data_IF_450814329810
#
_entry.id   IF_450814329810
#
_cell.length_a   1.000
_cell.length_b   1.000
_cell.length_c   1.000
_cell.angle_alpha   90.00
_cell.angle_beta   90.00
_cell.angle_gamma   90.00
#
_symmetry.space_group_name_H-M   'P 1'
#
loop_
_entity.id
_entity.type
_entity.pdbx_description
1 polymer ?
#
# COMPACT_ATOMS: atom_id res chain seq x y z
N UNK A 1 8.09 -14.44 -13.80
CA UNK A 1 8.12 -15.41 -13.35
C UNK A 1 8.35 -15.12 -11.80
N UNK A 2 7.67 -15.91 -10.88
CA UNK A 2 7.18 -16.24 -9.72
C UNK A 2 9.03 -15.96 -8.73
N UNK A 3 9.13 -14.74 -8.06
CA UNK A 3 10.17 -14.34 -7.05
C UNK A 3 10.41 -15.35 -6.10
N UNK A 4 11.07 -16.37 -6.38
CA UNK A 4 11.20 -17.80 -5.42
C UNK A 4 12.57 -17.44 -4.93
N UNK A 5 12.90 -17.90 -4.06
CA UNK A 5 14.33 -18.22 -3.21
C UNK A 5 15.47 -18.71 -4.08
N UNK A 6 15.17 -19.89 -4.97
CA UNK A 6 16.08 -20.11 -6.04
C UNK A 6 16.08 -18.89 -6.96
N UNK A 7 15.61 -17.99 -7.38
CA UNK A 7 15.50 -16.85 -7.99
C UNK A 7 16.89 -16.45 -7.54
N UNK A 8 16.65 -15.78 -6.25
CA UNK A 8 17.70 -15.01 -5.83
C UNK A 8 18.79 -15.27 -5.46
N UNK A 9 19.14 -16.31 -5.36
CA UNK A 9 20.34 -16.81 -5.02
C UNK A 9 21.12 -17.02 -6.29
N UNK A 10 20.60 -17.08 -7.75
CA UNK A 10 20.75 -17.35 -9.46
C UNK A 10 21.10 -16.16 -9.48
N UNK A 11 20.33 -15.42 -8.83
CA UNK A 11 20.08 -13.52 -9.55
C UNK A 11 22.14 -12.97 -9.59
N UNK A 12 22.26 -12.75 -10.16
CA UNK A 12 23.68 -11.85 -10.37
C UNK A 12 23.91 -10.51 -8.74
N UNK A 13 24.66 -10.81 -7.84
CA UNK A 13 24.75 -9.51 -6.72
C UNK A 13 26.25 -9.00 -6.79
N UNK A 14 26.60 -8.07 -6.89
CA UNK A 14 27.45 -7.34 -7.80
C UNK A 14 27.68 -6.23 -6.59
N UNK A 15 29.08 -5.79 -7.46
CA UNK A 15 29.29 -4.19 -6.07
C UNK A 15 29.28 -3.08 -7.62
N UNK A 16 28.00 -2.12 -7.49
CA UNK A 16 27.28 -1.11 -8.48
C UNK A 16 28.57 -0.11 -8.59
N UNK A 17 29.12 1.08 -9.59
CA UNK A 17 29.78 2.09 -9.67
C UNK A 17 29.21 2.49 -8.37
N UNK A 18 28.80 2.86 -7.56
CA UNK A 18 28.56 3.82 -6.35
C UNK A 18 29.16 3.09 -5.40
N UNK A 19 29.72 1.79 -4.96
CA UNK A 19 30.28 0.69 -4.27
C UNK A 19 29.13 0.26 -3.49
N UNK A 20 27.90 -0.08 -4.06
CA UNK A 20 26.73 -0.17 -3.13
C UNK A 20 26.59 -2.10 -3.77
N UNK A 21 26.33 -2.97 -2.72
CA UNK A 21 25.99 -4.34 -2.82
C UNK A 21 24.77 -4.24 -3.64
N UNK A 22 24.65 -4.87 -5.37
CA UNK A 22 23.38 -4.39 -5.95
C UNK A 22 22.62 -6.42 -6.47
N UNK A 23 21.32 -6.28 -6.37
CA UNK A 23 21.30 -7.27 -6.65
C UNK A 23 20.09 -7.12 -7.96
N UNK A 24 20.86 -7.86 -9.19
CA UNK A 24 20.26 -7.63 -10.58
C UNK A 24 18.49 -8.57 -10.56
N UNK A 25 17.44 -8.40 -10.20
CA UNK A 25 16.36 -9.04 -10.71
C UNK A 25 15.65 -8.33 -12.02
N UNK A 26 16.41 -7.54 -13.07
CA UNK A 26 15.96 -7.02 -14.15
C UNK A 26 15.15 -8.58 -15.26
N UNK A 27 14.30 -7.81 -15.56
CA UNK A 27 13.33 -8.69 -16.87
C UNK A 27 12.77 -10.21 -16.59
N UNK A 28 12.71 -10.59 -15.31
CA UNK A 28 11.98 -11.37 -14.95
C UNK A 28 10.65 -12.08 -14.99
N UNK A 29 9.71 -10.62 -15.28
CA UNK A 29 8.66 -10.91 -14.93
C UNK A 29 7.79 -10.76 -14.09
N UNK A 30 8.40 -10.49 -12.64
CA UNK A 30 8.22 -10.85 -11.31
C UNK A 30 6.69 -10.55 -10.71
N UNK A 31 5.36 -10.88 -10.72
CA UNK A 31 4.86 -10.08 -10.77
C UNK A 31 3.75 -9.99 -9.34
N UNK A 32 4.69 -9.97 -8.36
CA UNK A 32 4.68 -9.51 -6.91
C UNK A 32 6.59 -9.78 -5.83
N UNK A 33 6.03 -8.54 -5.40
CA UNK A 33 7.22 -8.96 -4.22
C UNK A 33 7.26 -9.83 -3.24
N UNK A 34 7.67 -10.80 -3.10
CA UNK A 34 7.97 -11.73 -2.02
C UNK A 34 8.70 -12.11 -2.00
N UNK A 35 9.28 -12.90 -0.68
CA UNK A 35 10.49 -13.90 -0.24
C UNK A 35 11.69 -12.78 -0.10
N UNK A 36 11.31 -11.65 0.04
CA UNK A 36 12.40 -10.37 -0.09
C UNK A 36 13.34 -10.52 1.46
N UNK A 37 13.20 -11.27 2.34
CA UNK A 37 13.69 -11.90 3.46
C UNK A 37 14.80 -12.44 3.40
N UNK A 38 14.93 -12.79 2.19
CA UNK A 38 16.31 -13.55 2.27
C UNK A 38 17.24 -12.43 0.97
N UNK A 39 16.78 -11.19 0.83
CA UNK A 39 17.79 -10.56 0.65
C UNK A 39 18.32 -9.48 1.63
N UNK A 40 19.37 -9.89 2.15
CA UNK A 40 19.79 -9.46 3.62
C UNK A 40 21.16 -8.51 3.74
N UNK A 41 21.58 -8.45 2.88
CA UNK A 41 23.11 -8.24 2.33
C UNK A 41 23.09 -6.85 1.19
N UNK A 42 22.06 -6.95 0.64
CA UNK A 42 22.18 -6.31 0.26
C UNK A 42 22.35 -4.38 0.21
N UNK A 43 22.49 -3.66 -0.74
CA UNK A 43 22.45 -2.17 -0.50
C UNK A 43 21.69 -1.47 -1.60
N UNK A 44 21.42 -2.07 -2.57
CA UNK A 44 20.97 -2.13 -3.54
C UNK A 44 19.63 -2.92 -4.05
N UNK A 45 18.97 -3.03 -4.80
CA UNK A 45 17.45 -3.83 -5.78
C UNK A 45 17.10 -3.52 -6.90
N UNK A 46 17.61 -3.88 -8.09
CA UNK A 46 16.80 -3.73 -9.44
C UNK A 46 16.14 -4.57 -9.73
N UNK A 47 14.62 -3.74 -9.87
CA UNK A 47 13.47 -4.81 -10.04
C UNK A 47 12.94 -4.20 -11.89
N UNK A 48 13.96 -3.85 -12.17
CA UNK A 48 13.28 -2.91 -13.73
C UNK A 48 13.05 -3.87 -14.60
N UNK A 49 12.20 -3.57 -15.12
CA UNK A 49 11.38 -4.24 -16.42
C UNK A 49 10.56 -5.09 -15.46
N UNK A 50 10.04 -5.62 -14.63
CA UNK A 50 9.05 -6.67 -14.33
C UNK A 50 7.42 -6.16 -14.46
N UNK A 51 6.81 -6.92 -13.53
CA UNK A 51 5.09 -6.90 -13.96
C UNK A 51 4.81 -6.24 -12.29
N UNK A 52 5.37 -6.02 -11.51
CA UNK A 52 5.00 -5.71 -10.32
C UNK A 52 4.11 -4.59 -10.05
N UNK A 53 2.59 -4.50 -9.41
CA UNK A 53 1.81 -3.71 -9.43
C UNK A 53 1.30 -2.80 -7.95
N UNK A 54 2.70 -3.16 -7.00
CA UNK A 54 2.21 -2.58 -5.68
C UNK A 54 3.64 -2.56 -4.64
N UNK A 55 4.03 -1.09 -4.37
CA UNK A 55 5.40 -1.21 -3.54
C UNK A 55 5.11 -1.89 -2.09
N UNK A 56 5.56 -2.75 -1.90
CA UNK A 56 5.19 -3.48 -0.71
C UNK A 56 5.45 -4.87 -0.25
N UNK A 57 4.87 -5.26 1.03
CA UNK A 57 5.69 -6.64 1.41
C UNK A 57 6.89 -6.64 1.20
N UNK A 58 7.78 -5.94 1.52
CA UNK A 58 8.73 -5.59 1.86
C UNK A 58 9.20 -5.98 3.90
N UNK A 59 10.20 -6.94 3.86
CA UNK A 59 10.63 -7.56 5.42
C UNK A 59 11.09 -5.96 6.18
N UNK A 60 11.54 -6.21 7.32
CA UNK A 60 12.59 -5.03 7.75
C UNK A 60 13.85 -5.24 7.65
N UNK A 61 14.30 -4.35 6.75
CA UNK A 61 15.62 -4.55 5.73
C UNK A 61 16.69 -2.72 6.06
N UNK A 62 17.25 -2.90 7.22
CA UNK A 62 17.66 -2.14 7.76
C UNK A 62 19.30 -1.55 6.54
N UNK A 63 19.31 -2.19 5.84
CA UNK A 63 20.96 -2.13 4.91
C UNK A 63 20.17 -1.72 3.49
N UNK A 64 19.01 -1.84 2.95
CA UNK A 64 18.61 -1.16 1.73
C UNK A 64 18.68 -0.05 2.20
N UNK A 65 18.92 0.87 0.78
CA UNK A 65 19.52 2.37 0.68
C UNK A 65 18.56 2.44 -0.95
N UNK A 66 18.64 1.62 -1.90
CA UNK A 66 18.49 2.08 -3.37
C UNK A 66 17.26 1.00 -3.88
N UNK A 67 16.65 1.47 -4.22
CA UNK A 67 15.41 0.79 -5.02
C UNK A 67 15.02 0.94 -6.94
N UNK A 68 15.49 0.49 -7.31
CA UNK A 68 15.16 0.78 -9.13
C UNK A 68 13.94 0.02 -9.43
N UNK A 69 12.96 0.31 -9.80
CA UNK A 69 11.45 0.17 -9.93
C UNK A 69 10.77 0.56 -11.35
N UNK A 70 12.10 0.97 -12.11
CA UNK A 70 11.31 1.27 -13.78
C UNK A 70 10.74 0.44 -14.53
N UNK A 71 10.01 1.03 -14.94
CA UNK A 71 9.33 0.01 -16.45
C UNK A 71 8.64 -1.09 -15.29
N UNK A 72 7.73 -0.79 -14.70
CA UNK A 72 6.91 -1.99 -13.77
C UNK A 72 5.11 -1.33 -14.01
N UNK A 73 4.28 -1.92 -12.82
CA UNK A 73 2.87 -1.92 -13.10
C UNK A 73 2.37 -1.04 -11.91
N UNK A 74 3.63 -0.20 -10.68
CA UNK A 74 3.04 0.17 -9.55
C UNK A 74 2.06 1.25 -9.69
N UNK A 75 0.99 0.71 -8.92
CA UNK A 75 -0.34 1.56 -8.92
C UNK A 75 -0.56 2.13 -7.59
N UNK A 76 0.41 1.21 -6.79
CA UNK A 76 -0.13 1.75 -4.74
C UNK A 76 1.33 1.60 -4.50
N UNK A 77 1.11 2.49 -3.32
CA UNK A 77 2.30 2.44 -2.49
C UNK A 77 2.18 1.54 -1.10
N UNK A 78 2.58 0.89 -0.58
CA UNK A 78 2.06 0.64 1.01
C UNK A 78 1.99 1.38 1.80
N UNK A 79 1.38 1.60 2.82
CA UNK A 79 1.57 2.33 4.30
C UNK A 79 2.83 2.11 4.75
N UNK A 80 3.24 2.95 5.69
CA UNK A 80 4.05 3.07 6.60
C UNK A 80 5.16 1.80 6.10
N UNK A 81 5.57 2.08 5.31
CA UNK A 81 7.33 1.30 4.06
C UNK A 81 8.31 2.08 5.03
N UNK A 82 8.18 3.06 6.04
CA UNK A 82 9.32 3.26 6.95
C UNK A 82 9.86 2.32 7.81
N UNK A 83 8.51 1.71 7.88
CA UNK A 83 8.96 0.58 9.28
C UNK A 83 10.10 -0.61 9.05
N UNK A 84 9.56 -0.96 7.40
CA UNK A 84 10.30 -2.09 6.72
C UNK A 84 11.71 -1.59 6.20
N UNK A 85 11.64 -0.40 5.30
CA UNK A 85 12.83 -0.42 4.57
C UNK A 85 13.40 1.49 5.45
N UNK A 86 13.56 1.64 6.33
CA UNK A 86 13.72 3.03 7.20
C UNK A 86 14.67 3.77 7.00
N UNK A 87 16.03 3.13 6.25
CA UNK A 87 16.67 3.85 5.36
C UNK A 87 16.76 3.85 3.79
N UNK A 88 15.64 3.34 3.38
CA UNK A 88 15.94 4.07 1.77
C UNK A 88 16.29 5.24 1.47
N UNK A 89 16.58 5.38 0.53
CA UNK A 89 17.11 7.07 0.45
C UNK A 89 17.02 7.48 -1.31
N UNK A 90 17.12 6.35 -2.30
CA UNK A 90 17.13 6.33 -3.56
C UNK A 90 15.66 5.75 -4.44
N UNK A 91 14.97 6.10 -4.55
CA UNK A 91 13.53 5.21 -5.25
C UNK A 91 13.13 6.11 -6.81
N UNK A 92 13.47 4.84 -7.55
CA UNK A 92 13.13 5.28 -8.74
C UNK A 92 11.99 4.50 -9.52
N UNK A 93 10.88 5.01 -10.01
CA UNK A 93 9.55 4.90 -10.43
C UNK A 93 9.76 4.98 -11.78
N UNK A 94 10.39 5.45 -12.51
CA UNK A 94 9.83 5.97 -13.93
C UNK A 94 8.96 5.01 -14.50
N UNK A 95 8.02 5.13 -15.43
CA UNK A 95 7.46 4.56 -16.20
C UNK A 95 6.60 3.59 -15.36
N UNK A 96 5.61 3.96 -14.33
CA UNK A 96 4.75 2.97 -14.17
C UNK A 96 3.23 4.30 -13.99
N UNK A 97 2.34 3.39 -12.96
CA UNK A 97 0.95 3.07 -13.04
C UNK A 97 0.66 4.58 -11.52
N UNK A 98 1.34 5.01 -11.09
CA UNK A 98 0.87 6.02 -10.29
C UNK A 98 -0.12 7.34 -10.87
N UNK A 99 -1.22 7.31 -10.33
CA UNK A 99 -2.51 7.85 -11.16
C UNK A 99 -2.62 9.07 -10.29
N UNK A 100 -2.24 9.43 -9.30
CA UNK A 100 -3.26 10.33 -8.03
C UNK A 100 -2.32 10.98 -7.58
N UNK A 101 -2.26 11.96 -7.06
CA UNK A 101 -1.47 12.76 -6.05
C UNK A 101 -1.80 12.52 -4.77
N UNK A 102 -2.61 11.38 -4.03
CA UNK A 102 -2.86 11.36 -2.66
C UNK A 102 -2.36 9.57 -2.89
N UNK A 103 -2.11 8.87 -3.92
CA UNK A 103 -1.00 7.77 -3.79
C UNK A 103 0.36 7.65 -3.75
N UNK A 104 0.69 9.22 -3.54
CA UNK A 104 2.20 9.19 -2.94
C UNK A 104 2.42 9.30 -1.91
N UNK A 105 1.40 10.01 -0.77
CA UNK A 105 1.20 10.33 0.54
C UNK A 105 1.88 9.81 1.28
N UNK A 106 1.94 7.70 1.35
CA UNK A 106 3.20 7.04 1.75
C UNK A 106 4.25 7.09 1.72
N UNK A 107 4.92 7.96 0.78
CA UNK A 107 5.75 8.25 1.18
C UNK A 107 6.61 9.53 1.87
N UNK A 108 5.66 10.10 2.51
CA UNK A 108 5.87 11.03 3.21
C UNK A 108 6.76 10.46 4.79
N UNK A 109 6.31 9.50 5.23
CA UNK A 109 7.08 8.44 5.88
C UNK A 109 8.55 8.11 6.07
N UNK A 110 9.17 7.75 4.94
CA UNK A 110 10.29 7.70 4.47
C UNK A 110 11.23 8.84 4.90
N UNK A 111 11.75 9.08 5.81
CA UNK A 111 12.32 10.50 5.86
C UNK A 111 13.86 10.62 5.79
N UNK A 112 14.62 9.20 5.27
CA UNK A 112 15.61 9.80 4.26
C UNK A 112 15.41 9.56 3.01
N UNK A 113 14.66 9.32 1.97
CA UNK A 113 14.16 9.59 0.78
C UNK A 113 14.99 11.12 0.32
N UNK A 114 16.06 11.04 -0.57
CA UNK A 114 16.75 12.01 -0.87
C UNK A 114 15.87 11.63 -2.33
N UNK A 115 16.11 10.72 -3.36
CA UNK A 115 16.45 11.00 -4.60
C UNK A 115 15.17 9.93 -5.19
N UNK A 116 14.30 10.77 -5.68
CA UNK A 116 12.78 10.05 -6.17
C UNK A 116 12.57 10.41 -7.35
N UNK A 117 12.21 9.58 -8.12
CA UNK A 117 11.83 9.38 -9.85
C UNK A 117 10.93 8.76 -9.74
N UNK A 118 9.60 9.89 -10.57
CA UNK A 118 8.03 9.27 -10.81
C UNK A 118 7.97 9.76 -12.45
N UNK A 119 9.11 10.69 -13.49
CA UNK A 119 8.81 10.50 -14.62
C UNK A 119 8.56 9.37 -15.43
N UNK A 120 7.51 9.70 -16.44
CA UNK A 120 6.44 9.13 -17.05
C UNK A 120 5.33 7.72 -16.21
N UNK A 121 5.02 7.93 -14.96
CA UNK A 121 4.18 8.08 -14.31
C UNK A 121 2.38 9.37 -14.97
N UNK A 122 1.68 8.66 -14.61
CA UNK A 122 0.09 9.73 -14.98
C UNK A 122 0.02 10.83 -13.87
N UNK A 123 0.48 10.21 -12.55
CA UNK A 123 0.18 11.62 -11.75
C UNK A 123 1.25 12.52 -11.80
N UNK A 124 2.72 12.65 -13.10
CA UNK A 124 3.56 13.71 -12.95
C UNK A 124 3.03 14.63 -14.06
N UNK A 125 1.49 14.20 -14.85
CA UNK A 125 1.29 15.20 -15.52
C UNK A 125 -0.05 16.00 -15.16
N UNK A 126 -0.04 15.81 -13.57
CA UNK A 126 -1.26 16.46 -12.40
C UNK A 126 -1.01 17.94 -11.95
N UNK A 127 -1.40 18.89 -11.86
CA UNK A 127 -1.38 20.27 -11.70
C UNK A 127 -1.27 20.07 -10.08
N UNK A 128 0.14 21.06 -10.02
CA UNK A 128 1.03 21.27 -8.79
C UNK A 128 1.74 19.81 -8.20
N UNK A 129 1.69 19.32 -9.13
CA UNK A 129 2.53 17.17 -9.21
C UNK A 129 3.83 17.96 -8.39
N UNK A 130 4.63 18.62 -8.64
CA UNK A 130 6.31 18.95 -8.39
C UNK A 130 5.99 19.55 -6.92
N UNK A 131 5.19 20.66 -6.23
CA UNK A 131 5.10 21.53 -5.23
C UNK A 131 4.49 20.43 -4.53
N UNK A 132 3.55 19.49 -4.97
CA UNK A 132 2.71 18.52 -3.97
C UNK A 132 4.10 17.17 -3.54
N UNK A 133 4.24 16.96 -3.86
CA UNK A 133 5.83 16.08 -4.01
C UNK A 133 6.73 16.54 -2.94
N UNK A 134 7.23 17.81 -3.15
CA UNK A 134 7.95 18.65 -2.12
C UNK A 134 7.38 18.78 -0.41
N UNK A 135 5.99 18.90 -0.69
CA UNK A 135 5.42 19.44 0.43
C UNK A 135 5.20 18.23 1.47
N UNK A 136 4.79 17.22 0.87
CA UNK A 136 4.90 15.83 1.28
C UNK A 136 5.90 15.17 1.48
N UNK A 137 6.69 14.98 0.92
CA UNK A 137 8.21 14.41 0.94
C UNK A 137 9.46 15.58 1.36
N UNK A 138 9.27 15.74 2.33
CA UNK A 138 10.30 17.25 2.60
C UNK A 138 11.85 16.83 2.53
N UNK A 139 11.97 15.52 2.77
CA UNK A 139 13.65 14.87 2.76
C UNK A 139 14.00 15.13 1.66
N UNK A 140 12.98 15.04 0.46
CA UNK A 140 13.56 14.55 -1.39
C UNK A 140 14.54 16.28 -1.63
N UNK A 141 15.36 15.91 -1.89
CA UNK A 141 16.49 16.74 -2.64
C UNK A 141 16.56 16.70 -3.90
N UNK A 142 16.01 15.75 -5.03
CA UNK A 142 16.15 15.37 -6.06
C UNK A 142 14.67 14.67 -6.65
N UNK A 143 14.35 15.35 -7.51
CA UNK A 143 13.06 14.71 -7.77
C UNK A 143 12.86 15.01 -9.26
N UNK A 144 12.75 14.19 -9.94
CA UNK A 144 13.05 13.65 -11.49
C UNK A 144 13.99 14.31 -11.88
N UNK A 145 15.34 13.88 -11.26
CA UNK A 145 16.52 14.54 -11.81
C UNK A 145 17.00 16.04 -11.61
N UNK A 146 15.90 16.47 -10.91
CA UNK A 146 16.22 18.02 -11.02
C UNK A 146 16.49 18.38 -9.09
N UNK A 147 17.20 18.96 -8.84
CA UNK A 147 17.58 19.82 -7.58
C UNK A 147 15.89 20.38 -6.76
N UNK A 148 15.35 20.17 -5.96
CA UNK A 148 14.63 21.27 -5.11
C UNK A 148 15.48 22.45 -4.54
N UNK A 149 14.73 23.51 -5.03
CA UNK A 149 15.31 25.25 -4.33
C UNK A 149 14.27 25.49 -3.54
N UNK A 150 15.04 26.19 -2.38
CA UNK A 150 13.91 26.67 -1.41
C UNK A 150 12.56 27.12 -1.69
N UNK A 151 12.83 28.34 -2.84
CA UNK A 151 11.72 28.95 -3.48
C UNK A 151 10.69 28.40 -3.75
N UNK A 152 11.02 27.02 -4.26
CA UNK A 152 10.02 25.83 -4.74
C UNK A 152 9.01 25.63 -3.10
N UNK A 153 10.39 25.14 -2.06
CA UNK A 153 9.54 24.60 -0.98
C UNK A 153 8.78 25.49 -0.12
N UNK A 154 9.05 27.07 0.03
CA UNK A 154 8.51 27.95 0.41
C UNK A 154 6.60 28.37 -0.21
N UNK A 155 6.74 27.86 -1.60
CA UNK A 155 5.59 28.02 -2.42
C UNK A 155 4.75 26.94 -2.15
N UNK A 156 5.72 25.45 -1.73
CA UNK A 156 5.03 24.54 -1.79
C UNK A 156 3.74 24.60 -0.60
N UNK A 157 4.61 24.89 1.27
CA UNK A 157 4.52 25.32 1.80
C UNK A 157 2.89 26.28 2.01
N UNK A 158 3.03 27.20 1.23
CA UNK A 158 1.81 28.39 1.13
C UNK A 158 0.55 27.93 0.35
N UNK A 159 0.98 26.44 -0.61
CA UNK A 159 -0.25 26.09 -1.15
C UNK A 159 -0.78 25.19 -0.86
N UNK A 160 -0.18 24.16 0.29
CA UNK A 160 -0.37 23.19 0.79
C UNK A 160 -0.42 23.16 2.40
N UNK A 161 0.48 23.69 3.09
CA UNK A 161 0.49 23.91 4.43
C UNK A 161 1.38 22.92 4.82
N UNK A 162 1.21 22.59 5.90
CA UNK A 162 2.18 21.75 6.44
C UNK A 162 1.55 20.35 6.49
N UNK A 163 2.49 19.27 7.28
CA UNK A 163 1.87 17.80 7.24
C UNK A 163 0.32 17.78 8.49
N UNK A 164 0.81 18.53 9.34
CA UNK A 164 -0.38 18.99 10.42
C UNK A 164 -0.89 19.60 10.22
N UNK A 165 -0.77 20.53 9.34
CA UNK A 165 -1.90 21.60 9.12
C UNK A 165 -2.05 22.14 7.86
N UNK A 166 -2.80 20.87 7.44
CA UNK A 166 -3.13 21.13 5.50
C UNK A 166 -4.13 21.77 5.23
N UNK A 167 -3.56 22.66 4.25
CA UNK A 167 -4.54 23.83 3.46
C UNK A 167 -5.82 23.09 2.96
N UNK A 168 -7.28 24.00 2.42
CA UNK A 168 -8.70 23.02 2.27
C UNK A 168 -8.23 22.39 0.40
N UNK A 169 -7.33 23.01 -0.38
CA UNK A 169 -6.61 22.03 -1.49
C UNK A 169 -5.75 20.68 -0.88
N UNK A 170 -5.10 20.27 0.03
CA UNK A 170 -4.32 19.63 0.38
C UNK A 170 -5.40 18.57 0.80
N UNK A 171 -6.61 18.82 1.71
CA UNK A 171 -7.41 17.89 2.05
C UNK A 171 -8.40 17.80 0.77
N UNK A 172 -8.73 18.07 0.14
CA UNK A 172 -9.36 17.80 -1.71
C UNK A 172 -8.53 16.68 -2.14
N UNK A 173 -7.49 16.82 -2.31
CA UNK A 173 -6.46 16.46 -3.17
C UNK A 173 -6.03 15.12 -2.22
N UNK A 174 -6.15 14.54 -1.25
CA UNK A 174 -5.80 13.27 -0.10
C UNK A 174 -7.48 12.72 -0.04
N UNK A 175 -8.23 13.33 -0.25
CA UNK A 175 -9.73 12.89 -0.07
C UNK A 175 -10.12 12.39 -2.04
N UNK A 176 -9.00 13.00 -3.07
CA UNK A 176 -8.97 11.83 -4.18
C UNK A 176 -8.36 11.03 -4.65
N UNK A 177 -8.24 9.82 -3.48
CA UNK A 177 -7.84 8.60 -3.22
C UNK A 177 -7.83 7.90 -3.75
N UNK A 178 -7.22 6.92 -5.19
CA UNK A 178 -7.49 6.08 -6.09
C UNK A 178 -8.22 5.33 -4.95
N UNK A 179 -9.51 4.30 -5.05
CA UNK A 179 -9.98 2.75 -4.11
C UNK A 179 -9.37 2.03 -4.36
N UNK A 180 -8.12 2.18 -5.14
CA UNK A 180 -7.53 0.75 -5.38
C UNK A 180 -6.91 0.54 -4.31
N UNK A 181 -8.12 -0.55 -3.53
CA UNK A 181 -7.30 -0.97 -2.43
C UNK A 181 -6.12 -1.86 -2.29
N UNK A 182 -5.15 -2.19 -1.79
CA UNK A 182 -3.93 -2.86 -2.06
C UNK A 182 -4.32 -4.37 -1.67
N UNK A 183 -4.72 -5.16 -2.85
CA UNK A 183 -4.73 -6.62 -2.96
C UNK A 183 -3.89 -7.35 -2.52
N UNK A 184 -3.35 -7.57 -1.74
CA UNK A 184 -2.39 -8.43 -1.32
C UNK A 184 -2.55 -9.42 -1.03
N UNK A 185 -2.42 -10.61 -1.79
CA UNK A 185 -2.94 -11.77 -1.93
C UNK A 185 -1.31 -12.23 -0.89
N UNK A 186 -1.26 -12.59 0.13
CA UNK A 186 -0.57 -13.01 1.36
C UNK A 186 -0.71 -14.58 1.31
N UNK A 187 -0.69 -15.36 0.57
CA UNK A 187 -0.76 -17.25 1.11
C UNK A 187 0.06 -16.72 2.64
N UNK A 188 -0.54 -16.52 3.48
CA UNK A 188 0.31 -16.90 4.92
C UNK A 188 -1.33 -17.66 5.86
N UNK A 189 -1.22 -18.48 6.06
CA UNK A 189 -2.23 -19.51 6.67
C UNK A 189 -2.00 -18.86 8.33
N UNK A 190 -3.13 -18.81 8.95
CA UNK A 190 -3.31 -18.56 10.19
C UNK A 190 -3.36 -17.42 11.76
N UNK A 191 -3.80 -17.13 11.64
CA UNK A 191 -4.33 -16.46 12.94
C UNK A 191 -4.71 -14.32 12.43
N UNK A 192 -5.72 -13.76 12.44
CA UNK A 192 -5.88 -12.60 12.50
C UNK A 192 -6.63 -11.95 11.61
N UNK A 193 -7.95 -11.82 12.38
CA UNK A 193 -9.13 -11.35 12.13
C UNK A 193 -9.12 -10.29 11.29
N UNK A 194 -9.67 -10.15 10.12
CA UNK A 194 -10.32 -9.06 9.32
C UNK A 194 -11.17 -8.77 9.98
N UNK A 195 -11.31 -7.30 10.44
CA UNK A 195 -12.93 -6.16 10.75
C UNK A 195 -13.83 -6.28 9.30
N UNK A 196 -14.21 -6.99 9.45
CA UNK A 196 -15.84 -7.47 9.20
C UNK A 196 -16.39 -6.23 9.92
N UNK A 197 -16.83 -5.17 9.61
CA UNK A 197 -17.72 -4.42 10.83
C UNK A 197 -18.66 -5.20 11.24
N UNK A 198 -18.68 -5.57 12.81
CA UNK A 198 -19.64 -6.58 13.26
C UNK A 198 -20.89 -5.67 13.62
N UNK A 199 -21.67 -5.74 13.06
CA UNK A 199 -22.97 -5.38 13.15
C UNK A 199 -23.29 -5.28 14.70
N UNK A 200 -23.11 -4.88 15.11
CA UNK A 200 -23.49 -4.90 16.50
C UNK A 200 -25.16 -4.73 17.15
N UNK A 201 -25.10 -5.85 17.44
CA UNK A 201 -27.42 -6.71 17.46
C UNK A 201 -27.23 -6.06 18.68
N UNK A 202 -28.70 -5.65 18.96
CA UNK A 202 -29.16 -5.33 20.29
C UNK A 202 -29.20 -6.93 21.33
N UNK A 203 -29.51 -6.44 21.98
CA UNK A 203 -30.30 -7.65 23.06
C UNK A 203 -31.08 -8.32 22.52
N UNK A 204 -32.57 -7.54 22.35
CA UNK A 204 -33.78 -7.88 21.24
C UNK A 204 -33.21 -9.03 20.54
N UNK A 205 -31.95 -8.93 19.25
CA UNK A 205 -32.28 -9.12 18.29
C UNK A 205 -30.99 -10.44 18.48
N UNK A 206 -30.37 -10.91 19.47
CA UNK A 206 -29.91 -11.87 20.13
C UNK A 206 -30.58 -12.61 20.65
N UNK A 207 -31.41 -12.24 21.29
CA UNK A 207 -32.44 -13.45 21.84
C UNK A 207 -33.36 -14.44 20.64
N UNK A 208 -33.43 -13.08 19.64
CA UNK A 208 -34.59 -14.01 18.79
C UNK A 208 -33.54 -14.72 17.64
N UNK A 209 -32.20 -14.59 17.50
CA UNK A 209 -31.10 -15.06 16.78
C UNK A 209 -30.99 -16.75 17.81
N UNK A 210 -30.86 -16.86 18.93
CA UNK A 210 -30.97 -18.03 19.91
C UNK A 210 -31.94 -19.05 19.49
N UNK A 211 -33.58 -18.14 19.42
CA UNK A 211 -34.44 -18.84 19.78
C UNK A 211 -34.68 -19.49 17.88
N UNK A 212 -34.38 -18.90 17.15
CA UNK A 212 -34.47 -19.35 15.73
C UNK A 212 -33.32 -20.44 15.42
N UNK A 213 -32.08 -20.63 16.36
CA UNK A 213 -31.02 -21.70 16.10
C UNK A 213 -31.58 -22.85 16.79
N UNK A 214 -32.41 -22.42 18.39
CA UNK A 214 -32.98 -23.60 19.15
C UNK A 214 -34.15 -24.27 18.20
N UNK A 215 -34.69 -23.51 17.54
CA UNK A 215 -36.14 -24.00 16.58
C UNK A 215 -36.40 -24.89 15.49
N UNK A 216 -34.68 -24.54 14.79
CA UNK A 216 -34.45 -24.72 13.32
C UNK A 216 -34.80 -26.42 13.49
N UNK A 217 -34.88 -27.00 12.57
CA UNK A 217 -35.98 -28.26 12.18
C UNK A 217 -34.85 -28.87 11.28
N UNK A 218 -33.85 -28.59 10.92
CA UNK A 218 -32.38 -29.04 9.73
C UNK A 218 -31.52 -28.50 10.10
N UNK A 219 -30.66 -29.36 10.01
CA UNK A 219 -29.06 -29.01 9.62
C UNK A 219 -28.89 -28.08 8.45
N UNK A 220 -29.18 -27.82 7.12
CA UNK A 220 -29.29 -27.02 6.48
C UNK A 220 -29.47 -25.79 7.06
N UNK A 221 -30.73 -25.11 7.68
CA UNK A 221 -31.06 -24.08 8.37
C UNK A 221 -30.04 -23.40 9.58
N UNK A 222 -29.51 -24.54 10.56
CA UNK A 222 -28.43 -24.48 11.29
C UNK A 222 -27.51 -23.58 10.87
N UNK A 223 -26.98 -24.36 9.20
CA UNK A 223 -25.82 -24.13 9.01
C UNK A 223 -25.79 -22.64 8.12
N UNK A 224 -26.89 -22.22 7.60
CA UNK A 224 -27.57 -21.41 6.91
C UNK A 224 -27.70 -19.92 7.85
N UNK A 225 -27.95 -20.09 9.01
CA UNK A 225 -27.94 -18.97 10.15
C UNK A 225 -26.71 -18.65 10.84
N UNK A 226 -26.02 -19.81 11.12
CA UNK A 226 -24.37 -19.92 11.12
C UNK A 226 -23.52 -18.98 10.64
N UNK A 227 -24.02 -19.75 9.25
CA UNK A 227 -22.83 -18.62 8.13
C UNK A 227 -23.13 -17.14 7.90
N UNK A 228 -24.91 -16.76 8.08
CA UNK A 228 -25.25 -15.37 8.15
C UNK A 228 -24.56 -14.74 9.22
N UNK A 229 -24.44 -15.14 10.61
CA UNK A 229 -24.03 -14.54 11.92
C UNK A 229 -22.31 -14.70 11.53
N UNK A 230 -21.36 -15.54 11.21
CA UNK A 230 -19.98 -15.50 10.36
C UNK A 230 -19.73 -14.65 9.35
N UNK A 231 -20.75 -14.29 8.67
CA UNK A 231 -20.39 -12.95 7.46
C UNK A 231 -20.89 -12.00 7.82
N UNK A 232 -21.40 -11.84 9.44
CA UNK A 232 -21.95 -10.46 9.61
C UNK A 232 -23.39 -9.85 9.67
N UNK A 233 -23.98 -10.61 8.77
CA UNK A 233 -25.52 -9.86 8.46
C UNK A 233 -26.30 -10.77 9.17
N UNK A 234 -27.46 -9.80 9.38
CA UNK A 234 -28.53 -10.43 10.21
C UNK A 234 -29.40 -11.39 9.39
N UNK A 235 -29.97 -12.89 10.05
CA UNK A 235 -30.50 -13.80 9.43
C UNK A 235 -31.84 -13.38 9.21
N UNK A 236 -32.57 -13.46 8.08
CA UNK A 236 -33.57 -12.99 7.25
C UNK A 236 -34.60 -13.94 8.66
N UNK A 237 -35.75 -12.73 8.93
CA UNK A 237 -36.45 -13.61 10.16
C UNK A 237 -36.24 -12.87 11.16
N UNK A 238 -35.31 -12.36 11.52
CA UNK A 238 -35.03 -11.36 12.68
C UNK A 238 -35.27 -10.05 12.63
N UNK A 239 -35.55 -9.03 11.44
CA UNK A 239 -36.21 -8.00 11.13
C UNK A 239 -37.69 -8.32 10.78
N UNK A 240 -38.55 -9.06 10.31
CA UNK A 240 -39.76 -9.13 9.84
C UNK A 240 -40.91 -8.48 11.09
N UNK A 241 -40.90 -7.54 11.68
CA UNK A 241 -41.79 -7.14 12.65
C UNK A 241 -41.62 -5.70 13.05
N UNK A 242 -41.09 -4.96 11.63
CA UNK A 242 -41.22 -3.30 12.32
C UNK A 242 -42.53 -2.78 11.71
N UNK A 243 -43.52 -3.23 11.62
CA UNK A 243 -45.07 -3.47 11.59
C UNK A 243 -46.03 -3.40 12.82
N UNK A 244 -45.47 -3.50 13.87
CA UNK A 244 -46.72 -3.24 14.98
C UNK A 244 -46.89 -1.83 15.23
N UNK A 245 -47.33 -0.99 14.62
CA UNK A 245 -47.49 0.27 15.69
C UNK A 245 -49.04 0.39 14.80
N UNK A 246 -49.79 -0.06 15.60
CA UNK A 246 -51.70 0.90 15.97
C UNK A 246 -52.57 -0.19 16.96
#
# INVERSE_FOLDING_TARGET
>A
MRLTAELVHNSLSYLNPLKERELDLRGHKIPALENLGLITNEDAIDLTDNDIPALANFPKNHRLKALYLARNRITAIAPALNNSIPNLDTLVLTQNSLSELADLEPLAALKKLTHLTLLENPVASRENYRYWVIATCPSVRFLDFQKVKDAERSKAAELFGTLAEPTDLAKKLLSSRSSRSLNTASTANANGTDKISRVKLSDKERKRIEELIRNAKTLAEITRLEKALNEGRIPAGVLDDSMDTS
#
